data_IF_974125055838
#
_entry.id   IF_974125055838
#
_cell.length_a   1.000
_cell.length_b   1.000
_cell.length_c   1.000
_cell.angle_alpha   90.00
_cell.angle_beta   90.00
_cell.angle_gamma   90.00
#
_symmetry.space_group_name_H-M   'P 1'
#
loop_
_entity.id
_entity.type
_entity.pdbx_description
1 polymer ?
#
# COMPACT_ATOMS: atom_id res chain seq x y z
N UNK A 1 -14.98 -23.59 36.58
CA UNK A 1 -13.78 -23.33 36.15
C UNK A 1 -13.18 -24.01 34.77
N UNK A 2 -13.70 -25.59 34.95
CA UNK A 2 -13.49 -26.75 33.94
C UNK A 2 -14.14 -26.13 32.26
N UNK A 3 -15.20 -25.73 32.50
CA UNK A 3 -16.39 -25.34 31.77
C UNK A 3 -15.93 -24.38 30.81
N UNK A 4 -15.71 -23.25 31.38
CA UNK A 4 -15.50 -21.95 31.17
C UNK A 4 -14.14 -21.98 30.26
N UNK A 5 -12.85 -22.98 30.61
CA UNK A 5 -11.76 -22.82 29.81
C UNK A 5 -11.89 -23.31 29.02
N UNK A 6 -12.69 -24.79 28.46
CA UNK A 6 -12.97 -25.29 27.27
C UNK A 6 -13.60 -24.57 26.26
N UNK A 7 -14.78 -23.74 26.96
CA UNK A 7 -15.27 -22.87 26.22
C UNK A 7 -14.49 -21.60 25.79
N UNK A 8 -14.05 -20.66 26.53
CA UNK A 8 -12.93 -19.88 25.97
C UNK A 8 -11.48 -20.53 24.88
N UNK A 9 -11.45 -21.89 25.22
CA UNK A 9 -10.28 -22.39 24.15
C UNK A 9 -10.93 -22.67 22.86
N UNK A 10 -12.05 -23.20 23.01
CA UNK A 10 -13.16 -23.55 21.63
C UNK A 10 -13.64 -22.32 20.80
N UNK A 11 -14.10 -21.19 21.67
CA UNK A 11 -13.66 -20.33 21.01
C UNK A 11 -12.73 -19.53 20.27
N UNK A 12 -11.27 -19.63 20.96
CA UNK A 12 -10.10 -19.02 20.35
C UNK A 12 -9.72 -19.44 18.97
N UNK A 13 -9.81 -21.02 19.42
CA UNK A 13 -9.42 -21.89 18.01
C UNK A 13 -10.32 -21.58 17.09
N UNK A 14 -12.08 -21.28 17.14
CA UNK A 14 -12.83 -20.80 16.02
C UNK A 14 -12.29 -19.98 15.25
N UNK A 15 -12.12 -18.68 15.83
CA UNK A 15 -11.64 -17.55 15.59
C UNK A 15 -10.03 -17.53 15.08
N UNK A 16 -9.24 -18.09 15.34
CA UNK A 16 -7.86 -18.44 14.61
C UNK A 16 -8.27 -18.21 13.28
N UNK A 17 -8.58 -19.23 12.83
CA UNK A 17 -9.17 -19.31 10.78
C UNK A 17 -9.48 -17.61 10.09
N UNK A 18 -10.22 -16.91 10.80
CA UNK A 18 -10.54 -15.45 10.86
C UNK A 18 -9.64 -14.60 10.95
N UNK A 19 -8.35 -14.87 11.35
CA UNK A 19 -7.31 -14.08 11.53
C UNK A 19 -6.32 -14.14 10.80
N UNK A 20 -6.66 -14.61 9.64
CA UNK A 20 -5.88 -14.06 8.59
C UNK A 20 -6.29 -13.12 7.29
N UNK A 21 -5.93 -12.35 7.14
CA UNK A 21 -6.64 -11.08 6.16
C UNK A 21 -6.64 -11.60 4.89
N UNK A 22 -7.71 -11.98 4.40
CA UNK A 22 -8.40 -12.45 3.05
C UNK A 22 -7.68 -10.88 2.25
N UNK A 23 -7.05 -10.68 0.83
CA UNK A 23 -6.74 -10.13 -0.22
C UNK A 23 -8.13 -8.91 -0.03
N UNK A 24 -7.85 -7.62 0.86
CA UNK A 24 -8.68 -6.67 0.73
C UNK A 24 -7.86 -5.15 0.79
N UNK A 25 -8.61 -3.84 0.01
CA UNK A 25 -7.62 -2.95 0.35
C UNK A 25 -7.24 -2.58 1.51
N UNK A 26 -5.90 -2.12 1.91
CA UNK A 26 -5.07 -1.83 2.82
C UNK A 26 -4.68 -0.13 3.12
N UNK A 27 -4.78 0.38 4.04
CA UNK A 27 -4.06 1.65 4.21
C UNK A 27 -2.69 1.73 3.85
N UNK A 28 -2.00 2.38 2.99
CA UNK A 28 -0.47 2.27 3.03
C UNK A 28 0.34 4.07 2.70
N UNK A 29 1.73 3.63 3.20
CA UNK A 29 2.02 4.69 2.60
C UNK A 29 3.31 4.71 1.80
N UNK A 30 3.13 5.78 0.67
CA UNK A 30 3.95 5.02 -0.27
C UNK A 30 5.36 6.45 -0.61
N UNK A 31 6.06 6.13 -0.79
CA UNK A 31 7.70 7.06 -0.51
C UNK A 31 7.68 7.15 -1.88
N UNK A 32 8.07 8.38 -2.15
CA UNK A 32 8.37 8.98 -3.73
C UNK A 32 9.17 9.92 -3.63
N UNK A 33 10.49 9.58 -4.19
CA UNK A 33 11.62 10.47 -4.80
C UNK A 33 11.60 10.51 -6.44
N UNK A 34 11.82 12.01 -6.78
CA UNK A 34 11.67 11.82 -8.29
C UNK A 34 13.32 12.72 -8.62
N UNK A 35 13.63 12.70 -9.71
CA UNK A 35 14.59 13.65 -9.94
C UNK A 35 14.64 14.63 -10.07
N UNK A 36 15.34 15.53 -9.97
CA UNK A 36 15.26 16.84 -9.84
C UNK A 36 14.02 17.65 -8.81
N UNK A 37 13.69 16.69 -7.52
CA UNK A 37 12.98 17.55 -6.66
C UNK A 37 13.67 17.77 -5.46
N UNK A 38 13.55 18.07 -4.58
CA UNK A 38 14.97 17.75 -3.34
C UNK A 38 14.36 17.22 -2.15
N UNK A 39 12.87 16.56 -1.94
CA UNK A 39 12.64 15.75 -1.00
C UNK A 39 11.76 14.30 -1.47
N UNK A 40 12.09 13.79 -0.87
CA UNK A 40 11.01 12.00 -0.34
C UNK A 40 10.07 12.37 -0.07
N UNK A 41 9.15 12.26 -0.95
CA UNK A 41 7.22 12.43 -0.44
C UNK A 41 6.92 11.33 -0.08
N UNK A 42 6.15 11.36 1.23
CA UNK A 42 4.90 10.26 1.69
C UNK A 42 3.52 10.83 1.74
N UNK A 43 3.04 10.07 0.79
CA UNK A 43 1.89 9.80 0.64
C UNK A 43 0.66 8.67 0.96
N UNK A 44 -0.04 8.94 1.87
CA UNK A 44 -1.23 8.15 2.34
C UNK A 44 -2.24 7.48 0.77
N UNK A 45 -1.92 6.66 0.57
CA UNK A 45 -2.92 5.55 -0.52
C UNK A 45 -3.62 4.25 0.38
N UNK A 46 -4.67 3.88 -0.42
CA UNK A 46 -4.65 2.06 -0.25
C UNK A 46 -4.21 1.35 -1.64
N UNK A 47 -3.68 0.06 -1.00
CA UNK A 47 -3.09 -0.06 -2.01
C UNK A 47 -3.90 -2.37 -1.85
N UNK A 48 -3.90 -3.16 -2.30
CA UNK A 48 -4.32 -4.60 -1.89
C UNK A 48 -3.09 -5.09 -1.29
N UNK A 49 -3.68 -5.76 -0.20
CA UNK A 49 -2.81 -6.11 0.57
C UNK A 49 -3.26 -7.70 0.75
N UNK A 50 -3.01 -8.89 1.63
CA UNK A 50 -3.56 -10.00 2.12
C UNK A 50 -3.24 -11.30 1.37
N UNK A 51 -3.44 -12.57 1.92
CA UNK A 51 -3.73 -13.73 1.32
C UNK A 51 -4.24 -14.21 0.03
N UNK A 52 -4.01 -15.18 -0.84
CA UNK A 52 -5.10 -15.89 -1.38
C UNK A 52 -4.98 -17.15 -1.46
N UNK A 53 -5.81 -18.04 -1.50
CA UNK A 53 -5.90 -19.41 -1.82
C UNK A 53 -4.83 -20.24 -2.94
N UNK A 54 -3.79 -20.66 -2.47
CA UNK A 54 -2.94 -21.28 -3.36
C UNK A 54 -3.27 -23.04 -3.51
N UNK A 55 -2.69 -23.77 -4.45
CA UNK A 55 -3.05 -25.34 -4.06
C UNK A 55 -2.14 -25.74 -5.40
N UNK A 56 -0.84 -26.97 -4.71
CA UNK A 56 -0.43 -27.67 -5.69
C UNK A 56 -0.85 -29.17 -5.57
N UNK A 57 -0.46 -30.05 -6.92
CA UNK A 57 -1.04 -31.19 -6.64
C UNK A 57 0.10 -32.17 -6.63
N UNK A 58 0.08 -33.22 -5.04
CA UNK A 58 1.37 -33.89 -5.16
C UNK A 58 1.46 -35.01 -5.89
N UNK A 59 0.58 -35.18 -6.69
CA UNK A 59 0.01 -35.83 -7.89
C UNK A 59 1.07 -36.37 -8.89
N UNK A 60 2.58 -37.19 -8.82
CA UNK A 60 3.61 -37.11 -9.64
C UNK A 60 3.04 -37.94 -10.98
N UNK A 61 2.88 -37.57 -12.05
CA UNK A 61 3.38 -38.22 -13.54
C UNK A 61 2.21 -39.94 -13.46
N UNK A 62 1.47 -39.99 -12.83
CA UNK A 62 0.39 -40.99 -12.96
C UNK A 62 -1.16 -40.47 -13.20
N UNK A 63 -1.56 -39.13 -13.15
CA UNK A 63 -2.97 -38.82 -13.69
C UNK A 63 -3.12 -37.64 -14.69
N UNK A 64 -1.85 -37.18 -15.20
CA UNK A 64 -1.95 -36.27 -16.15
C UNK A 64 -0.76 -35.37 -15.50
N UNK A 65 -0.99 -34.01 -16.22
CA UNK A 65 -0.08 -32.82 -16.07
C UNK A 65 -0.47 -31.93 -14.60
N UNK A 66 0.65 -31.86 -13.64
CA UNK A 66 0.40 -31.33 -12.83
C UNK A 66 -0.07 -29.76 -12.63
N UNK A 67 -1.58 -30.03 -11.40
CA UNK A 67 -2.40 -28.57 -11.63
C UNK A 67 -1.44 -27.97 -10.63
N UNK A 68 -1.31 -26.86 -10.87
CA UNK A 68 -0.53 -26.00 -9.96
C UNK A 68 -1.43 -24.76 -10.20
N UNK A 69 -2.48 -24.22 -8.65
CA UNK A 69 -3.11 -22.70 -8.93
C UNK A 69 -2.25 -22.02 -7.73
N UNK A 70 -2.40 -20.95 -8.33
CA UNK A 70 -0.79 -20.09 -7.59
C UNK A 70 -1.85 -18.48 -8.17
N UNK A 71 -2.43 -17.74 -7.14
CA UNK A 71 -2.95 -16.47 -6.90
C UNK A 71 -2.55 -15.74 -6.43
N UNK A 72 -2.56 -14.72 -6.60
CA UNK A 72 -1.69 -13.25 -6.01
C UNK A 72 -2.83 -12.14 -5.72
N UNK A 73 -2.84 -11.23 -4.73
CA UNK A 73 -4.05 -10.35 -4.25
C UNK A 73 -3.41 -9.23 -5.33
N UNK A 74 -4.18 -8.40 -6.10
CA UNK A 74 -4.19 -7.63 -7.05
C UNK A 74 -5.37 -6.60 -7.01
N UNK A 75 -5.51 -5.55 -7.62
CA UNK A 75 -6.41 -4.49 -7.96
C UNK A 75 -7.07 -5.09 -8.50
N UNK A 76 -8.55 -4.96 -8.37
CA UNK A 76 -9.93 -5.08 -9.48
C UNK A 76 -10.34 -4.53 -9.75
N UNK A 77 -10.34 -3.06 -8.94
CA UNK A 77 -10.79 -1.82 -9.43
C UNK A 77 -9.71 -0.57 -8.56
N UNK A 78 -9.24 0.37 -9.17
CA UNK A 78 -8.41 1.11 -9.29
C UNK A 78 -8.72 2.79 -9.66
N UNK A 79 -8.24 3.72 -8.73
CA UNK A 79 -8.51 4.71 -9.15
C UNK A 79 -6.87 5.81 -9.55
N UNK A 80 -7.15 6.63 -9.98
CA UNK A 80 -5.47 7.34 -10.38
C UNK A 80 -5.53 8.67 -9.44
N UNK A 81 -4.84 9.00 -8.80
CA UNK A 81 -4.78 10.66 -8.06
C UNK A 81 -3.39 11.05 -8.51
N UNK A 82 -3.40 12.56 -8.69
CA UNK A 82 -1.96 13.36 -9.21
C UNK A 82 -1.59 14.09 -8.54
N UNK A 83 -0.75 14.24 -7.92
CA UNK A 83 -0.16 15.08 -6.85
C UNK A 83 1.18 16.01 -6.95
N UNK A 84 1.31 17.15 -6.96
CA UNK A 84 2.29 18.24 -7.14
C UNK A 84 3.65 17.78 -6.44
N UNK A 85 4.91 17.16 -6.62
CA UNK A 85 5.55 17.05 -5.58
C UNK A 85 6.64 18.71 -5.26
N UNK A 86 6.65 18.66 -3.80
CA UNK A 86 7.55 20.25 -3.76
C UNK A 86 9.24 20.82 -3.62
N UNK A 87 9.90 21.18 -4.03
CA UNK A 87 11.24 21.64 -4.17
C UNK A 87 11.65 21.28 -5.74
N UNK A 88 10.83 21.03 -6.72
CA UNK A 88 11.18 20.74 -8.11
C UNK A 88 11.47 22.45 -8.43
N UNK A 89 13.21 21.34 -9.57
CA UNK A 89 13.45 22.80 -10.10
C UNK A 89 12.62 22.87 -11.36
N UNK A 90 12.64 24.50 -12.04
CA UNK A 90 11.57 24.75 -12.49
C UNK A 90 11.17 24.51 -14.04
N UNK A 91 12.55 23.50 -14.66
CA UNK A 91 12.53 22.69 -15.38
C UNK A 91 12.18 21.36 -15.46
N UNK A 92 11.94 21.06 -14.21
CA UNK A 92 11.18 19.22 -14.03
C UNK A 92 10.00 19.01 -13.38
N UNK A 93 9.50 18.30 -13.97
CA UNK A 93 8.20 18.28 -13.94
C UNK A 93 7.94 17.48 -12.25
N UNK A 94 7.03 18.29 -11.89
CA UNK A 94 6.77 18.04 -10.22
C UNK A 94 5.83 17.08 -10.14
N UNK A 95 4.75 16.69 -11.57
CA UNK A 95 4.20 15.77 -10.90
C UNK A 95 3.77 14.55 -10.82
N UNK A 96 3.58 13.94 -9.77
CA UNK A 96 3.14 12.51 -9.59
C UNK A 96 1.57 11.75 -9.53
N UNK A 97 1.69 10.89 -10.47
CA UNK A 97 0.08 9.94 -10.04
C UNK A 97 1.05 8.86 -9.73
N UNK A 98 -0.17 8.15 -8.90
CA UNK A 98 -0.15 6.99 -7.67
C UNK A 98 -1.86 6.34 -8.14
N UNK A 99 -1.52 4.93 -7.66
CA UNK A 99 -2.95 4.00 -7.56
C UNK A 99 -3.36 4.15 -5.80
N UNK A 100 -4.99 4.18 -6.15
CA UNK A 100 -5.64 4.20 -4.79
C UNK A 100 -6.85 3.06 -4.95
N UNK A 101 -6.61 2.19 -4.28
CA UNK A 101 -7.52 0.83 -4.54
C UNK A 101 -8.62 1.22 -3.94
N UNK A 102 -9.47 0.88 -4.76
CA UNK A 102 -11.37 0.75 -4.61
C UNK A 102 -11.76 -0.69 -4.26
N UNK A 103 -11.11 -2.02 -4.89
CA UNK A 103 -11.41 -2.90 -4.81
C UNK A 103 -10.20 -3.68 -5.21
N UNK A 104 -10.18 -5.39 -4.37
CA UNK A 104 -9.18 -6.24 -4.71
C UNK A 104 -9.72 -7.49 -4.87
N UNK A 105 -8.69 -8.00 -5.51
CA UNK A 105 -9.12 -9.69 -5.54
C UNK A 105 -7.98 -10.81 -5.89
N UNK A 106 -8.06 -11.92 -5.71
CA UNK A 106 -7.55 -12.97 -5.95
C UNK A 106 -7.78 -13.59 -7.58
N UNK A 107 -6.41 -13.20 -7.83
CA UNK A 107 -6.46 -14.01 -9.00
C UNK A 107 -4.94 -14.30 -10.10
N UNK A 108 -4.93 -15.19 -11.03
CA UNK A 108 -3.29 -15.87 -11.64
C UNK A 108 -2.87 -14.73 -11.90
N UNK A 109 -1.31 -13.89 -11.36
CA UNK A 109 -0.53 -13.12 -12.16
C UNK A 109 -0.63 -13.19 -13.27
N UNK A 110 -0.85 -12.24 -14.06
CA UNK A 110 -0.76 -11.99 -15.46
C UNK A 110 0.69 -11.30 -16.16
N UNK A 111 1.52 -12.20 -16.75
CA UNK A 111 2.85 -11.99 -17.10
C UNK A 111 3.16 -10.92 -17.66
N UNK A 112 1.63 -10.57 -19.00
CA UNK A 112 1.68 -9.66 -20.20
C UNK A 112 1.67 -8.34 -19.18
N UNK A 113 1.24 -7.96 -18.24
CA UNK A 113 0.45 -6.81 -17.03
C UNK A 113 1.20 -6.48 -16.55
N UNK A 114 1.30 -7.74 -15.90
CA UNK A 114 1.53 -7.33 -13.89
C UNK A 114 3.21 -8.19 -13.91
N UNK A 115 3.86 -7.59 -12.83
CA UNK A 115 5.58 -7.85 -12.56
C UNK A 115 5.32 -9.11 -11.43
N UNK A 116 4.78 -9.87 -11.66
CA UNK A 116 5.26 -11.29 -11.22
C UNK A 116 6.15 -11.45 -10.27
N UNK A 117 6.75 -11.21 -9.24
CA UNK A 117 7.41 -10.94 -8.34
C UNK A 117 6.93 -11.67 -6.66
N UNK A 118 7.70 -12.61 -6.58
CA UNK A 118 7.77 -13.23 -4.84
C UNK A 118 7.88 -12.37 -3.60
N UNK A 119 8.91 -11.13 -3.99
CA UNK A 119 9.66 -10.16 -3.02
C UNK A 119 9.68 -9.09 -3.75
N UNK A 120 8.69 -7.88 -3.86
CA UNK A 120 9.58 -7.06 -4.03
C UNK A 120 8.69 -5.35 -2.75
N UNK A 121 9.23 -6.04 -2.01
CA UNK A 121 9.05 -5.07 -0.50
C UNK A 121 10.39 -4.39 -0.73
N UNK A 122 11.62 -4.03 -1.51
CA UNK A 122 12.51 -2.88 -1.04
C UNK A 122 12.26 -2.14 -1.95
N UNK A 123 11.26 -1.76 -2.74
CA UNK A 123 10.94 -0.77 -3.33
C UNK A 123 9.94 0.10 -3.02
N UNK A 124 9.17 -0.58 -1.92
CA UNK A 124 7.96 -0.36 -1.65
C UNK A 124 8.20 -0.11 -0.03
N UNK A 125 8.69 -0.41 0.79
CA UNK A 125 9.21 0.08 2.14
C UNK A 125 10.63 1.18 2.17
N UNK A 126 10.83 2.17 1.88
CA UNK A 126 11.30 3.24 1.87
C UNK A 126 12.81 3.05 2.02
N UNK A 127 13.59 3.27 1.39
CA UNK A 127 15.33 4.08 1.60
C UNK A 127 14.89 5.24 0.69
N UNK A 128 14.24 6.23 0.96
CA UNK A 128 14.49 7.23 0.85
C UNK A 128 15.77 7.93 0.96
N UNK A 129 17.08 8.79 0.01
CA UNK A 129 17.94 8.98 -0.08
C UNK A 129 17.69 10.37 0.43
N UNK A 130 16.95 11.16 0.02
CA UNK A 130 16.65 12.86 0.21
C UNK A 130 15.33 13.09 2.08
N UNK A 131 15.44 13.88 2.03
CA UNK A 131 15.13 14.34 3.49
C UNK A 131 13.10 13.80 3.34
N UNK A 132 12.80 13.30 4.09
CA UNK A 132 11.05 12.90 3.74
C UNK A 132 9.77 14.41 4.18
N UNK A 133 9.18 14.44 3.07
CA UNK A 133 8.04 15.52 3.31
C UNK A 133 6.88 14.51 3.42
N UNK A 134 6.19 15.04 4.13
CA UNK A 134 4.55 14.13 3.89
C UNK A 134 3.52 15.19 3.06
N UNK A 135 3.20 14.37 2.49
CA UNK A 135 2.09 14.54 1.62
C UNK A 135 0.70 15.19 2.65
N UNK A 136 0.40 16.07 3.21
CA UNK A 136 -1.17 16.04 4.51
C UNK A 136 -1.95 16.17 3.10
N UNK A 137 -3.43 15.47 4.26
CA UNK A 137 -4.04 16.15 4.75
C UNK A 137 -3.70 15.94 5.93
N UNK A 138 -4.23 17.02 6.68
CA UNK A 138 -4.23 16.95 8.33
C UNK A 138 -5.82 17.73 8.28
N UNK A 139 -6.57 17.17 9.36
CA UNK A 139 -7.58 17.87 10.12
C UNK A 139 -7.16 18.43 10.88
N UNK A 140 -7.38 19.85 10.85
CA UNK A 140 -7.82 21.06 11.88
C UNK A 140 -6.28 21.30 12.38
N UNK A 141 -5.71 22.52 11.62
CA UNK A 141 -4.96 23.34 12.47
C UNK A 141 -4.82 24.52 11.38
N UNK A 142 -5.91 25.22 11.59
CA UNK A 142 -6.10 26.55 11.33
C UNK A 142 -5.77 27.53 11.97
N UNK A 143 -5.35 27.23 13.23
CA UNK A 143 -4.61 28.54 13.79
C UNK A 143 -3.54 28.45 14.49
N UNK A 144 -2.60 29.44 14.70
CA UNK A 144 -1.44 29.51 14.69
C UNK A 144 -0.37 29.12 13.94
N UNK A 145 -0.46 30.68 12.73
CA UNK A 145 0.54 31.51 12.76
C UNK A 145 0.12 32.49 12.29
N UNK A 146 -0.09 33.30 12.92
CA UNK A 146 -0.53 35.07 11.85
C UNK A 146 -0.04 35.86 12.95
N UNK A 147 1.46 35.55 13.25
CA UNK A 147 2.33 36.74 14.29
C UNK A 147 3.55 37.04 13.44
N UNK A 148 3.55 37.72 12.32
CA UNK A 148 5.02 38.44 11.82
C UNK A 148 4.31 39.41 10.48
N UNK A 149 3.40 40.63 11.12
CA UNK A 149 3.94 42.01 9.64
C UNK A 149 3.61 42.96 10.81
N UNK A 150 4.54 43.28 11.89
CA UNK A 150 5.26 44.18 12.57
C UNK A 150 5.32 45.06 11.49
N UNK A 151 5.04 45.67 10.40
CA UNK A 151 5.81 47.25 10.04
C UNK A 151 7.08 47.06 9.72
N UNK A 152 7.41 47.21 8.05
CA UNK A 152 8.61 47.66 7.60
C UNK A 152 8.11 47.78 5.54
N UNK A 153 7.67 48.98 5.58
CA UNK A 153 7.76 49.58 4.06
C UNK A 153 6.60 49.57 3.12
N UNK A 154 5.80 50.58 3.43
CA UNK A 154 5.67 51.62 2.28
C UNK A 154 4.50 52.95 3.07
N UNK A 155 5.04 54.34 3.04
CA UNK A 155 4.47 55.40 3.12
C UNK A 155 3.97 56.38 4.25
#
# INVERSE_FOLDING_TARGET
MMATSAFLSAVMGLLLPLAMAICVPTEYTLYVEKPGCDYCVAINTRICMGFCFSRDSNLKELAGPRFVLQRGCTYQEVEYHTTELPGCAPDADALFTYPVARTCHCSTCSTHSDECSTHKSQGMGGQCSKPVWPLYPYPEQSNYIQYDQGNRERE
#
